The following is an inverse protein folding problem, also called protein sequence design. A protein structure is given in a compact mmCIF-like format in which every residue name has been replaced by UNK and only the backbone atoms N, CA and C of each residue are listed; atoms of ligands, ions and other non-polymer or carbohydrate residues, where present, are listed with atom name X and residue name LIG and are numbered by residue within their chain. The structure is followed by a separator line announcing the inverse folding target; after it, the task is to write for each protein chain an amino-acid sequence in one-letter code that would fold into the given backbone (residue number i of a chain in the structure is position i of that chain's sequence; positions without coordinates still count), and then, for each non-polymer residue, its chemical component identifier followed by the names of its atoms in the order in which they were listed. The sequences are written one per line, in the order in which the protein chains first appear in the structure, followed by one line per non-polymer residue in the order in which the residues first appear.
data_IF_520045607252
#
_entry.id   IF_520045607252
#
_cell.length_a   1.000
_cell.length_b   1.000
_cell.length_c   1.000
_cell.angle_alpha   90.00
_cell.angle_beta   90.00
_cell.angle_gamma   90.00
#
_symmetry.space_group_name_H-M   'P 1'
#
loop_
_entity.id
_entity.type
_entity.pdbx_description
1 polymer ?
#
# COMPACT_ATOMS: atom_id res chain seq x y z
N UNK A 1 6.48 25.04 -6.66
CA UNK A 1 8.00 25.24 -6.41
C UNK A 1 8.70 23.85 -6.17
N UNK A 2 9.81 23.63 -7.42
CA UNK A 2 9.93 22.20 -8.05
C UNK A 2 11.75 22.66 -8.26
N UNK A 3 12.40 21.35 -7.85
CA UNK A 3 13.72 21.44 -8.21
C UNK A 3 14.03 19.87 -8.29
N UNK A 4 15.55 19.63 -9.15
CA UNK A 4 16.20 18.60 -9.71
C UNK A 4 16.24 17.27 -8.28
N UNK A 5 16.54 17.69 -7.38
CA UNK A 5 16.61 17.00 -6.56
C UNK A 5 15.56 16.22 -5.61
N UNK A 6 14.35 17.36 -5.52
CA UNK A 6 13.35 17.04 -4.49
C UNK A 6 12.22 17.10 -5.35
N UNK A 7 12.03 17.17 -6.78
CA UNK A 7 10.76 17.46 -7.56
C UNK A 7 10.10 18.49 -6.69
N UNK A 8 8.61 18.17 -6.97
CA UNK A 8 7.56 19.45 -5.96
C UNK A 8 7.92 19.48 -4.57
N UNK A 9 8.12 20.65 -4.28
CA UNK A 9 7.90 21.31 -2.59
C UNK A 9 7.00 21.12 -1.81
N UNK A 10 6.86 20.84 -1.41
CA UNK A 10 5.42 20.42 -0.06
C UNK A 10 6.23 20.81 1.77
N UNK A 11 5.18 21.25 2.04
CA UNK A 11 5.94 21.41 3.65
C UNK A 11 6.26 20.59 4.19
N UNK A 12 5.90 19.05 4.37
CA UNK A 12 6.22 18.13 4.74
C UNK A 12 7.68 17.46 3.94
N UNK A 13 8.29 16.89 4.44
CA UNK A 13 9.47 16.25 3.76
C UNK A 13 8.77 14.65 3.13
N UNK A 14 7.66 14.24 3.63
CA UNK A 14 7.69 12.79 3.19
C UNK A 14 6.71 12.82 2.36
N UNK A 15 6.40 14.45 1.76
CA UNK A 15 5.32 14.34 0.46
C UNK A 15 6.32 15.47 -0.85
N UNK A 16 7.82 15.27 -0.51
CA UNK A 16 8.72 15.78 -1.47
C UNK A 16 8.69 14.69 -2.98
N UNK A 17 8.82 14.96 -3.89
CA UNK A 17 8.98 14.33 -5.22
C UNK A 17 7.69 14.73 -5.92
N UNK A 18 7.11 13.39 -5.98
CA UNK A 18 5.79 13.27 -6.85
C UNK A 18 4.76 14.26 -5.55
N UNK A 19 4.61 14.07 -4.54
CA UNK A 19 3.56 13.99 -3.60
C UNK A 19 2.64 13.59 -3.48
N UNK A 20 2.36 12.20 -4.52
CA UNK A 20 1.55 11.52 -4.85
C UNK A 20 1.03 10.60 -4.12
N UNK A 21 -0.24 10.64 -3.50
CA UNK A 21 -0.75 9.16 -2.91
C UNK A 21 -1.86 8.75 -3.43
N UNK A 22 -1.28 7.49 -4.39
CA UNK A 22 -2.75 6.90 -5.23
C UNK A 22 -2.47 5.42 -4.25
N UNK A 23 -4.09 5.44 -3.93
CA UNK A 23 -4.74 4.46 -2.97
C UNK A 23 -6.02 3.91 -3.42
N UNK A 24 -6.34 3.05 -2.69
CA UNK A 24 -7.70 2.19 -2.25
C UNK A 24 -8.15 2.22 -1.23
N UNK A 25 -9.74 2.31 -0.54
CA UNK A 25 -10.25 1.52 -0.24
C UNK A 25 -10.57 0.19 -0.20
N UNK A 26 -10.02 -1.15 0.16
CA UNK A 26 -10.16 -2.34 -0.04
C UNK A 26 -10.43 -3.36 1.40
N UNK A 27 -11.10 -4.24 1.40
CA UNK A 27 -12.34 -4.84 2.44
C UNK A 27 -10.87 -6.17 2.08
N UNK A 28 -10.31 -6.39 3.34
CA UNK A 28 -9.45 -7.46 3.48
C UNK A 28 -9.61 -8.03 5.01
N UNK A 29 -10.70 -8.76 5.14
CA UNK A 29 -11.23 -8.78 6.60
C UNK A 29 -10.13 -10.57 6.89
N UNK A 30 -9.72 -11.49 6.21
CA UNK A 30 -8.61 -12.31 6.77
C UNK A 30 -7.12 -12.24 6.47
N UNK A 31 -6.90 -11.78 5.38
CA UNK A 31 -5.56 -11.16 4.98
C UNK A 31 -5.10 -10.21 6.33
N UNK A 32 -5.81 -9.12 6.52
CA UNK A 32 -5.69 -8.49 7.77
C UNK A 32 -5.04 -8.52 9.32
N UNK A 33 -5.72 -10.05 9.70
CA UNK A 33 -5.49 -10.53 10.43
C UNK A 33 -4.29 -11.84 10.63
N UNK A 34 -4.08 -12.20 9.09
CA UNK A 34 -2.91 -12.58 8.91
C UNK A 34 -1.44 -12.57 9.62
N UNK A 35 -0.89 -13.10 10.28
CA UNK A 35 0.32 -12.69 10.60
C UNK A 35 1.43 -12.07 9.74
N UNK A 36 1.22 -12.49 8.74
CA UNK A 36 2.26 -11.63 7.84
C UNK A 36 1.84 -10.82 7.05
N UNK A 37 0.17 -9.69 7.26
CA UNK A 37 0.49 -8.80 6.68
C UNK A 37 1.07 -7.75 6.66
N UNK A 38 1.57 -7.05 7.81
CA UNK A 38 2.60 -5.60 7.79
C UNK A 38 4.37 -6.52 6.82
N UNK A 39 4.40 -7.09 6.84
CA UNK A 39 5.46 -8.13 5.82
C UNK A 39 5.21 -8.16 4.45
N UNK A 40 3.92 -8.33 4.02
CA UNK A 40 3.30 -8.27 2.93
C UNK A 40 3.63 -6.99 2.43
N UNK A 41 2.78 -5.87 3.37
CA UNK A 41 2.66 -4.46 2.94
C UNK A 41 3.90 -3.10 2.71
N UNK A 42 4.85 -4.16 4.09
CA UNK A 42 6.66 -3.82 3.60
C UNK A 42 6.99 -4.22 2.68
N UNK A 43 7.32 -5.25 2.43
CA UNK A 43 7.64 -5.93 0.72
C UNK A 43 7.05 -5.30 -0.47
N UNK A 44 5.82 -5.05 -0.34
CA UNK A 44 5.25 -4.31 -1.93
C UNK A 44 5.25 -2.48 -1.59
N UNK A 45 6.18 -2.23 -0.43
CA UNK A 45 6.05 -0.37 -0.35
C UNK A 45 4.51 -0.05 -0.36
N UNK A 46 3.38 -0.85 0.05
CA UNK A 46 2.28 -0.12 0.38
C UNK A 46 2.82 0.44 2.39
N UNK A 47 1.41 1.16 2.85
CA UNK A 47 1.29 1.60 3.67
C UNK A 47 -0.17 0.94 3.96
N UNK A 48 -0.63 1.22 5.21
CA UNK A 48 -2.30 0.82 5.46
C UNK A 48 -2.70 2.21 6.42
N UNK A 49 -3.81 2.76 6.29
CA UNK A 49 -4.64 3.62 6.74
C UNK A 49 -5.94 2.86 7.60
N UNK A 50 -6.32 3.60 8.78
CA UNK A 50 -7.57 2.92 8.82
C UNK A 50 -9.10 3.85 8.01
N UNK A 51 -9.97 3.57 8.16
CA UNK A 51 -10.91 3.50 6.95
C UNK A 51 -11.67 5.17 7.11
N UNK A 52 -10.81 6.14 8.18
CA UNK A 52 -11.53 7.88 7.54
C UNK A 52 -9.92 8.11 7.68
N UNK A 53 -8.99 7.36 7.48
CA UNK A 53 -7.40 8.35 7.27
C UNK A 53 -6.62 7.79 8.49
N UNK A 54 -5.41 8.94 8.31
CA UNK A 54 -4.10 8.37 9.20
C UNK A 54 -3.86 7.80 10.64
N UNK A 55 -5.07 8.69 11.27
CA UNK A 55 -5.80 8.81 12.35
C UNK A 55 -7.05 7.78 12.85
N UNK A 56 -7.34 6.77 12.07
CA UNK A 56 -8.37 6.12 12.22
C UNK A 56 -8.35 4.57 12.19
N UNK A 57 -8.98 3.78 13.15
CA UNK A 57 -9.14 2.26 12.76
C UNK A 57 -9.76 2.09 11.70
N UNK A 58 -9.52 0.66 11.44
CA UNK A 58 -10.16 0.01 10.12
C UNK A 58 -11.34 -0.60 10.73
N UNK A 59 -12.58 -0.52 10.15
CA UNK A 59 -14.11 -0.87 10.34
C UNK A 59 -14.25 -1.89 9.44
N UNK A 60 -14.65 -2.79 9.58
CA UNK A 60 -15.18 -3.70 8.93
C UNK A 60 -14.04 -4.40 8.41
N UNK A 61 -12.86 -4.32 8.55
CA UNK A 61 -11.78 -4.87 7.17
C UNK A 61 -11.28 -4.34 6.55
N UNK A 62 -11.57 -2.74 6.25
CA UNK A 62 -11.17 -2.22 5.35
C UNK A 62 -10.51 -1.45 5.49
N UNK A 63 -9.43 -1.06 4.65
CA UNK A 63 -8.32 -0.34 4.83
C UNK A 63 -8.35 0.78 3.64
N UNK A 64 -7.42 1.73 4.34
CA UNK A 64 -7.22 2.75 3.29
C UNK A 64 -5.56 2.17 2.83
N UNK A 65 -5.20 1.58 1.75
CA UNK A 65 -4.12 1.11 1.34
C UNK A 65 -2.98 1.89 -0.18
N UNK A 66 -1.74 2.38 -0.21
CA UNK A 66 -1.50 3.19 -0.53
C UNK A 66 -0.27 3.42 -0.80
N UNK A 67 0.55 3.81 -2.21
CA UNK A 67 2.26 3.59 -1.89
C UNK A 67 2.58 4.25 -0.99
N UNK A 68 3.88 3.83 -0.17
CA UNK A 68 4.53 4.37 0.75
C UNK A 68 5.46 5.69 0.02
N UNK A 69 6.21 5.49 -0.71
CA UNK A 69 7.15 6.76 -1.08
C UNK A 69 6.59 7.37 -2.43
N UNK A 70 7.47 8.58 -2.34
CA UNK A 70 6.90 10.02 -2.78
C UNK A 70 8.02 10.38 -4.00
N UNK A 71 9.49 10.35 -3.48
CA UNK A 71 10.55 10.42 -4.13
C UNK A 71 11.45 9.42 -4.97
N UNK A 72 11.74 9.81 -5.73
CA UNK A 72 12.77 8.65 -6.41
C UNK A 72 12.04 7.59 -6.95
N UNK A 73 10.37 8.14 -7.58
CA UNK A 73 10.06 7.12 -8.77
C UNK A 73 8.84 7.93 -9.24
N UNK A 74 8.27 7.90 -10.21
CA UNK A 74 7.53 8.40 -11.18
C UNK A 74 6.38 8.76 -10.84
N UNK A 75 5.47 9.44 -11.13
CA UNK A 75 4.34 8.81 -10.66
C UNK A 75 3.21 7.70 -11.41
N UNK A 76 3.85 7.40 -12.74
CA UNK A 76 3.60 6.13 -13.10
C UNK A 76 4.16 4.92 -12.60
N UNK A 77 5.47 4.87 -11.97
CA UNK A 77 5.80 3.24 -11.33
C UNK A 77 5.42 3.90 -10.06
N UNK A 78 4.77 4.84 -8.97
CA UNK A 78 4.03 4.90 -7.98
C UNK A 78 2.66 4.26 -7.71
N UNK A 79 1.85 4.47 -9.00
CA UNK A 79 0.52 4.19 -9.05
C UNK A 79 0.80 2.66 -9.63
N UNK A 80 2.20 2.19 -10.77
CA UNK A 80 1.72 0.79 -11.10
C UNK A 80 2.13 -0.04 -9.53
N UNK A 81 2.92 0.58 -8.99
CA UNK A 81 3.23 -0.60 -7.93
C UNK A 81 2.22 -0.64 -6.91
N UNK A 82 1.08 0.13 -6.80
CA UNK A 82 -0.40 -0.06 -6.02
C UNK A 82 -1.53 -0.81 -6.73
N UNK A 83 -1.38 -0.90 -8.36
CA UNK A 83 -2.27 -1.51 -9.02
C UNK A 83 -1.64 -3.09 -9.01
N UNK A 84 -0.34 -3.09 -8.72
CA UNK A 84 0.09 -4.81 -8.62
C UNK A 84 0.09 -5.28 -7.55
N UNK A 85 -0.02 -4.42 -6.43
CA UNK A 85 0.09 -4.80 -5.01
C UNK A 85 -0.98 -5.08 -4.52
N UNK A 86 -1.97 -4.18 -4.43
CA UNK A 86 -3.18 -4.50 -4.31
C UNK A 86 -4.34 -5.67 -5.00
N UNK A 87 -3.41 -5.97 -6.31
CA UNK A 87 -4.40 -7.01 -6.98
C UNK A 87 -3.61 -8.60 -6.34
N UNK A 88 -2.78 -8.41 -5.62
CA UNK A 88 -1.95 -9.74 -5.27
C UNK A 88 -2.70 -9.64 -3.98
N UNK A 89 -3.00 -8.48 -3.14
CA UNK A 89 -3.49 -8.55 -1.83
C UNK A 89 -5.30 -9.18 -1.95
N UNK A 90 -5.98 -8.73 -2.90
CA UNK A 90 -7.34 -9.44 -3.54
C UNK A 90 -6.98 -11.03 -4.01
N UNK A 91 -6.01 -11.19 -4.27
CA UNK A 91 -5.94 -12.79 -4.40
C UNK A 91 -5.26 -13.12 -3.79
N UNK A 92 -4.63 -12.71 -2.51
CA UNK A 92 -3.98 -13.44 -1.13
C UNK A 92 -5.75 -13.84 -0.27
N UNK A 93 -6.51 -12.30 -0.34
CA UNK A 93 -7.89 -12.54 0.57
C UNK A 93 -8.72 -13.58 0.01
N UNK A 94 -9.07 -13.63 -1.23
CA UNK A 94 -9.54 -14.22 -1.97
C UNK A 94 -8.84 -16.40 -1.38
N UNK A 95 -7.65 -16.21 -1.63
CA UNK A 95 -7.06 -17.70 -1.24
C UNK A 95 -7.51 -17.95 0.39
N UNK A 96 -7.29 -17.25 1.14
CA UNK A 96 -7.76 -17.35 3.09
C UNK A 96 -9.11 -16.72 2.75
N UNK A 97 -10.13 -16.61 1.96
CA UNK A 97 -11.53 -17.11 2.10
C UNK A 97 -11.77 -18.58 1.57
N UNK A 98 -11.30 -18.93 0.80
CA UNK A 98 -11.23 -20.73 0.75
C UNK A 98 -10.55 -21.73 1.39
N UNK A 99 -9.91 -20.51 2.92
CA UNK A 99 -9.29 -21.88 3.88
C UNK A 99 -7.68 -22.37 2.96
N UNK A 100 -7.63 -22.05 1.97
CA UNK A 100 -6.32 -21.93 1.20
C UNK A 100 -4.67 -21.07 2.05
N UNK A 101 -3.82 -21.66 1.79
CA UNK A 101 -2.54 -20.93 2.42
C UNK A 101 -1.96 -20.19 1.52
N UNK A 102 -1.18 -19.10 1.57
CA UNK A 102 -1.02 -18.08 1.32
C UNK A 102 0.73 -17.72 1.41
N UNK A 103 1.20 -19.01 1.64
CA UNK A 103 3.07 -18.76 1.93
C UNK A 103 3.86 -18.72 0.67
N UNK A 104 3.20 -19.29 -0.11
CA UNK A 104 3.84 -19.40 -1.53
C UNK A 104 3.90 -17.81 -2.66
N UNK A 105 3.26 -17.15 -2.00
CA UNK A 105 2.58 -15.78 -2.55
C UNK A 105 3.10 -14.67 -1.80
N UNK A 106 4.07 -14.90 -0.77
CA UNK A 106 4.62 -13.58 -0.09
C UNK A 106 6.01 -13.33 -1.39
N UNK A 107 5.33 -11.72 -1.44
CA UNK A 107 5.89 -11.48 -2.20
C UNK A 107 7.45 -11.27 -1.97
N UNK A 108 8.43 -10.84 -2.71
CA UNK A 108 9.85 -10.19 -2.75
C UNK A 108 9.70 -9.17 -2.65
N UNK A 109 11.16 -8.36 -2.14
CA UNK A 109 11.18 -6.98 -1.22
C UNK A 109 11.17 -5.66 -2.25
N UNK A 110 10.49 -5.46 -3.10
CA UNK A 110 10.75 -4.09 -3.93
C UNK A 110 11.61 -2.75 -3.16
#
# INVERSE_FOLDING_TARGET
MWNEHLGYVLTCPSNLGTGLRGGVHVKLPKLSTHAKFEEILTRLRLQKRGTGGVDTASVGGVFDISNADRLGSSEVDQVQLVVDGVKLMIEMEKKLEKGEAIDGMIPAQK
#
